data_IF_965105950786
#
_entry.id   IF_965105950786
#
_cell.length_a   1.000
_cell.length_b   1.000
_cell.length_c   1.000
_cell.angle_alpha   90.00
_cell.angle_beta   90.00
_cell.angle_gamma   90.00
#
_symmetry.space_group_name_H-M   'P 1'
#
loop_
_entity.id
_entity.type
_entity.pdbx_description
1 polymer ?
#
# COMPACT_ATOMS: atom_id res chain seq x y z
N UNK A 1 15.91 -26.87 25.49
CA UNK A 1 14.44 -26.03 26.24
C UNK A 1 14.96 -24.89 25.57
N UNK A 2 14.68 -23.86 24.26
CA UNK A 2 14.84 -22.54 24.56
C UNK A 2 13.12 -21.96 24.33
N UNK A 3 13.14 -21.74 25.99
CA UNK A 3 11.85 -20.89 25.51
C UNK A 3 11.98 -19.64 25.21
N UNK A 4 12.29 -19.08 23.91
CA UNK A 4 12.18 -18.09 23.33
C UNK A 4 11.43 -17.31 23.70
N UNK A 5 11.75 -16.06 24.49
CA UNK A 5 11.09 -14.89 24.48
C UNK A 5 10.11 -14.71 23.20
N UNK A 6 9.06 -14.65 22.92
CA UNK A 6 7.89 -14.62 21.44
C UNK A 6 7.78 -13.37 21.24
N UNK A 7 8.68 -12.09 21.47
CA UNK A 7 8.52 -10.72 21.10
C UNK A 7 10.01 -10.11 21.05
N UNK A 8 10.35 -9.05 20.20
CA UNK A 8 11.40 -8.46 19.83
C UNK A 8 10.85 -7.17 20.36
N UNK A 9 11.98 -6.43 21.41
CA UNK A 9 11.69 -5.23 21.64
C UNK A 9 12.98 -4.86 21.44
N UNK A 10 13.35 -3.82 20.77
CA UNK A 10 14.31 -2.74 20.27
C UNK A 10 14.71 -1.12 20.68
N UNK A 11 15.60 -0.94 21.35
CA UNK A 11 15.46 0.13 20.92
C UNK A 11 16.42 0.84 20.07
N UNK A 12 15.66 1.63 19.16
CA UNK A 12 15.91 2.15 17.78
C UNK A 12 17.06 3.29 18.12
N UNK A 13 16.57 4.23 18.68
CA UNK A 13 17.60 5.41 19.43
C UNK A 13 17.22 5.03 21.12
N UNK A 14 17.53 6.16 22.16
CA UNK A 14 17.33 6.19 23.59
C UNK A 14 16.05 6.14 23.72
N UNK A 15 15.37 7.35 22.91
CA UNK A 15 14.27 7.67 23.10
C UNK A 15 13.29 7.33 22.28
N UNK A 16 13.17 6.05 21.30
CA UNK A 16 12.36 5.47 19.96
C UNK A 16 12.50 3.90 20.42
N UNK A 17 11.57 3.35 21.01
CA UNK A 17 11.62 1.51 21.13
C UNK A 17 10.70 0.60 20.48
N UNK A 18 10.34 0.48 19.29
CA UNK A 18 10.09 -0.61 18.76
C UNK A 18 10.06 -1.66 19.26
N UNK A 19 8.40 -2.24 19.36
CA UNK A 19 7.98 -3.71 20.60
C UNK A 19 7.26 -4.15 19.37
N UNK A 20 7.45 -5.47 19.44
CA UNK A 20 6.66 -6.64 18.35
C UNK A 20 6.97 -8.06 18.47
N UNK A 21 5.30 -8.04 18.66
CA UNK A 21 4.91 -9.97 18.61
C UNK A 21 4.40 -10.05 17.67
N UNK A 22 4.75 -11.58 17.69
CA UNK A 22 4.14 -12.31 16.16
C UNK A 22 2.71 -12.52 15.62
N UNK A 23 2.74 -12.45 14.76
CA UNK A 23 0.75 -12.78 14.64
C UNK A 23 0.48 -14.48 15.13
N UNK A 24 1.28 -15.29 15.07
CA UNK A 24 1.30 -16.89 16.20
C UNK A 24 0.79 -16.77 17.48
N UNK A 25 1.78 -15.53 17.94
CA UNK A 25 2.26 -15.25 19.38
C UNK A 25 0.37 -15.34 19.88
N UNK A 26 0.19 -16.39 20.93
CA UNK A 26 -1.00 -17.21 21.47
C UNK A 26 -1.77 -15.27 22.32
N UNK A 27 -2.95 -15.54 22.92
CA UNK A 27 -3.31 -14.62 23.69
C UNK A 27 -2.82 -14.30 25.25
N UNK A 28 -2.73 -15.01 25.68
CA UNK A 28 -2.02 -15.78 26.76
C UNK A 28 -0.35 -15.51 27.13
N UNK A 29 0.01 -15.69 25.77
CA UNK A 29 1.55 -15.15 26.07
C UNK A 29 1.89 -13.89 25.78
N UNK A 30 1.06 -13.36 24.75
CA UNK A 30 0.88 -11.93 23.97
C UNK A 30 0.48 -11.06 25.62
N UNK A 31 -0.53 -11.60 26.45
CA UNK A 31 -0.55 -10.85 28.12
C UNK A 31 0.31 -11.13 28.27
N UNK A 32 1.12 -12.16 28.71
CA UNK A 32 1.98 -11.94 29.96
C UNK A 32 3.54 -11.43 29.67
N UNK A 33 3.67 -11.37 28.43
CA UNK A 33 4.53 -10.41 27.87
C UNK A 33 4.51 -8.86 27.67
N UNK A 34 3.42 -8.88 27.61
CA UNK A 34 2.58 -7.47 27.61
C UNK A 34 2.98 -6.48 28.77
N UNK A 35 2.65 -7.73 30.05
CA UNK A 35 2.63 -7.08 31.40
C UNK A 35 4.16 -6.68 31.77
N UNK A 36 5.21 -8.07 31.36
CA UNK A 36 6.55 -7.57 31.72
C UNK A 36 7.12 -6.83 31.00
N UNK A 37 6.81 -6.23 29.53
CA UNK A 37 7.22 -4.81 28.98
C UNK A 37 6.80 -3.96 29.38
N UNK A 38 5.62 -3.78 30.37
CA UNK A 38 5.04 -2.27 30.67
C UNK A 38 5.36 -2.41 31.98
N UNK A 39 6.07 -3.51 32.71
CA UNK A 39 6.63 -3.17 33.96
C UNK A 39 8.00 -2.66 33.71
N UNK A 40 8.33 -3.33 32.95
CA UNK A 40 9.74 -2.58 32.03
C UNK A 40 10.01 -0.97 31.77
N UNK A 41 8.82 -1.19 31.08
CA UNK A 41 8.81 0.72 30.45
C UNK A 41 8.48 1.67 32.01
N UNK A 42 7.64 1.18 32.74
CA UNK A 42 7.35 1.64 33.61
C UNK A 42 8.60 1.43 34.93
N UNK A 43 9.23 0.80 34.80
CA UNK A 43 10.93 0.64 35.83
C UNK A 43 11.59 1.55 35.39
N UNK A 44 12.00 1.67 34.01
CA UNK A 44 13.03 2.59 33.43
C UNK A 44 12.71 4.31 33.30
N UNK A 45 11.51 4.15 32.28
CA UNK A 45 11.04 5.67 32.45
C UNK A 45 10.01 5.98 32.92
N UNK A 46 9.73 5.83 33.94
CA UNK A 46 8.40 6.40 35.06
C UNK A 46 7.19 6.19 33.78
N UNK A 47 6.54 7.19 33.83
CA UNK A 47 5.18 7.81 32.97
C UNK A 47 5.56 8.36 31.76
N UNK A 48 7.17 8.59 31.43
CA UNK A 48 7.04 9.62 30.89
C UNK A 48 7.25 9.23 29.22
N UNK A 49 6.74 7.78 28.67
CA UNK A 49 6.26 7.11 27.78
C UNK A 49 5.24 6.86 27.09
N UNK A 50 5.11 7.31 25.85
CA UNK A 50 3.37 7.49 24.51
C UNK A 50 3.71 6.11 23.75
N UNK A 51 2.86 5.28 24.18
CA UNK A 51 2.58 4.19 23.29
C UNK A 51 1.96 4.49 22.37
N UNK A 52 2.67 3.98 20.93
CA UNK A 52 1.43 4.52 19.37
C UNK A 52 0.96 3.06 19.28
N UNK A 53 -0.18 2.63 19.00
CA UNK A 53 -0.73 1.39 18.82
C UNK A 53 -0.79 1.38 17.14
N UNK A 54 -0.02 0.39 16.23
CA UNK A 54 -0.22 0.12 14.95
C UNK A 54 -0.97 -1.35 14.87
N UNK A 55 -1.72 -2.31 15.87
CA UNK A 55 -2.32 -3.04 15.75
C UNK A 55 -3.96 -2.71 16.00
N UNK A 56 -4.91 -3.16 15.69
CA UNK A 56 -6.21 -3.31 16.48
C UNK A 56 -6.02 -3.03 17.69
N UNK A 57 -7.13 -2.01 18.24
CA UNK A 57 -7.23 -1.20 19.37
C UNK A 57 -7.44 -2.12 20.08
N UNK A 58 -6.66 -2.06 21.57
CA UNK A 58 -6.76 -3.22 23.05
C UNK A 58 -7.22 -2.33 23.98
N UNK A 59 -8.44 -2.91 24.42
CA UNK A 59 -8.92 -2.26 26.21
C UNK A 59 -7.96 -2.63 27.42
N UNK A 60 -6.78 -3.72 26.83
CA UNK A 60 -5.92 -4.12 28.14
C UNK A 60 -4.34 -3.08 28.23
N UNK A 61 -4.57 -2.90 27.01
CA UNK A 61 -3.07 -1.66 26.49
C UNK A 61 -3.38 -0.56 27.33
N UNK A 62 -4.67 0.05 26.44
CA UNK A 62 -5.34 1.78 27.05
C UNK A 62 -5.09 1.51 28.90
N UNK A 63 -5.91 0.17 29.25
CA UNK A 63 -5.61 0.25 30.85
C UNK A 63 -4.53 0.51 31.42
N UNK A 64 -3.71 -0.37 30.84
CA UNK A 64 -1.86 -0.94 31.41
C UNK A 64 -1.11 1.10 31.50
N UNK A 65 -1.62 1.42 30.38
CA UNK A 65 -0.82 2.97 29.88
C UNK A 65 -2.02 4.45 28.98
N UNK A 66 -2.57 4.75 29.75
CA UNK A 66 -3.76 5.74 29.58
C UNK A 66 -2.96 6.24 28.33
N UNK A 67 -2.02 7.06 28.52
CA UNK A 67 -1.23 7.13 26.84
C UNK A 67 -0.74 6.36 25.82
N UNK A 68 -1.88 5.98 25.51
CA UNK A 68 -1.97 4.80 24.42
C UNK A 68 -2.35 5.77 23.38
N UNK A 69 -2.02 5.87 21.96
CA UNK A 69 -2.04 6.36 20.84
C UNK A 69 -2.77 5.14 20.19
N UNK A 70 -4.01 4.77 19.75
CA UNK A 70 -4.48 4.03 19.21
C UNK A 70 -4.67 4.12 17.16
N UNK A 71 -3.49 3.93 16.88
CA UNK A 71 -3.89 4.45 15.42
C UNK A 71 -3.27 3.31 14.20
N UNK A 72 -3.84 2.17 14.24
CA UNK A 72 -4.19 0.89 14.25
C UNK A 72 -4.48 0.75 12.61
N UNK A 73 -3.80 -0.08 11.98
CA UNK A 73 -4.70 -0.49 10.73
C UNK A 73 -3.94 -2.11 10.37
N UNK A 74 -4.84 -2.50 9.18
CA UNK A 74 -4.50 -3.92 9.10
C UNK A 74 -3.32 -4.37 8.92
N UNK A 75 -2.64 -5.88 9.25
CA UNK A 75 -1.36 -6.29 8.91
C UNK A 75 -1.51 -5.98 7.50
N UNK A 76 -0.19 -6.22 6.58
CA UNK A 76 0.91 -6.35 4.93
C UNK A 76 -0.01 -5.28 4.52
N UNK A 77 -0.87 -4.36 5.02
CA UNK A 77 -1.64 -3.32 4.10
C UNK A 77 -0.38 -1.63 4.44
N UNK A 78 -0.58 -1.02 3.45
CA UNK A 78 -0.47 0.62 3.98
C UNK A 78 -1.53 0.92 4.05
N UNK A 79 -1.07 1.67 5.13
CA UNK A 79 -1.88 3.26 6.11
C UNK A 79 -2.46 3.86 5.30
N UNK A 80 -3.94 4.51 5.21
CA UNK A 80 -3.76 6.30 5.21
C UNK A 80 -2.78 7.07 5.06
N UNK A 81 -2.25 8.21 3.98
CA UNK A 81 -1.42 8.78 4.36
C UNK A 81 -1.34 9.89 5.07
N UNK A 82 -3.02 10.61 5.44
CA UNK A 82 -3.14 11.25 6.72
C UNK A 82 -2.30 10.31 8.33
N UNK A 83 -2.69 9.34 8.05
CA UNK A 83 -2.58 8.47 9.38
C UNK A 83 -0.94 8.40 9.67
N UNK A 84 -0.39 8.20 8.88
CA UNK A 84 1.20 8.34 8.82
C UNK A 84 1.66 9.43 9.49
N UNK A 85 0.93 10.68 8.52
CA UNK A 85 1.46 11.96 9.21
C UNK A 85 0.88 12.51 10.35
N UNK A 86 0.00 11.80 10.67
CA UNK A 86 -0.71 11.85 12.42
C UNK A 86 0.17 11.18 13.42
N UNK A 87 0.52 10.01 12.92
CA UNK A 87 1.71 9.67 13.60
C UNK A 87 3.09 9.99 13.99
N UNK A 88 3.72 10.84 12.89
CA UNK A 88 4.44 11.63 12.79
C UNK A 88 4.70 12.61 14.08
N UNK A 89 3.95 13.79 13.71
CA UNK A 89 3.26 14.57 14.48
C UNK A 89 2.91 14.61 16.09
N UNK A 90 2.27 13.12 16.02
CA UNK A 90 2.58 12.71 17.52
C UNK A 90 3.74 12.28 17.85
N UNK A 91 4.39 11.55 17.45
CA UNK A 91 6.06 11.29 17.85
C UNK A 91 6.50 12.62 17.74
N UNK A 92 6.81 13.33 16.81
CA UNK A 92 7.66 14.92 17.19
C UNK A 92 6.92 15.40 18.43
N UNK A 93 5.33 15.99 18.27
CA UNK A 93 5.36 16.51 19.41
C UNK A 93 5.70 16.42 20.75
N UNK A 94 5.43 14.53 21.18
CA UNK A 94 5.94 13.96 22.43
C UNK A 94 6.66 14.01 22.76
N UNK A 95 8.03 13.94 21.97
CA UNK A 95 9.82 13.84 21.71
C UNK A 95 10.38 15.32 22.07
N UNK A 96 9.35 16.45 21.45
CA UNK A 96 9.85 17.41 21.64
C UNK A 96 9.68 18.42 22.98
N UNK A 97 8.61 17.54 23.72
CA UNK A 97 7.93 18.33 24.81
C UNK A 97 8.38 18.01 26.25
N UNK A 98 9.74 17.20 26.49
CA UNK A 98 10.05 16.50 27.65
C UNK A 98 11.53 16.10 27.13
N UNK A 99 12.48 16.37 27.29
CA UNK A 99 13.52 15.18 26.64
C UNK A 99 13.81 13.79 27.68
N UNK A 100 13.07 13.45 28.16
CA UNK A 100 12.77 12.28 29.26
C UNK A 100 11.92 11.38 28.40
N UNK A 101 11.33 12.30 27.33
CA UNK A 101 9.94 11.18 26.92
C UNK A 101 10.74 10.28 26.02
N UNK A 102 9.86 8.86 26.01
CA UNK A 102 10.20 8.07 25.20
C UNK A 102 9.03 7.68 24.27
N UNK A 103 9.04 7.35 22.99
CA UNK A 103 7.99 6.56 21.76
C UNK A 103 8.13 5.16 21.90
N UNK A 104 6.94 4.76 22.44
CA UNK A 104 6.86 2.97 22.52
C UNK A 104 6.24 2.65 21.46
N UNK A 105 6.73 2.07 19.75
CA UNK A 105 6.08 1.77 19.06
C UNK A 105 5.43 0.53 19.30
N UNK A 106 4.38 -0.32 19.11
CA UNK A 106 3.57 -0.92 19.74
C UNK A 106 3.03 -1.80 18.16
N UNK A 107 3.53 -3.39 17.70
CA UNK A 107 3.04 -3.91 17.01
C UNK A 107 2.28 -5.19 17.12
N UNK A 108 1.97 -5.95 16.92
CA UNK A 108 1.40 -7.38 16.94
C UNK A 108 0.87 -7.38 16.14
N UNK A 109 1.59 -8.41 15.05
CA UNK A 109 1.76 -9.13 13.71
C UNK A 109 3.17 -9.05 12.75
N UNK A 110 2.75 -8.93 11.43
CA UNK A 110 4.07 -8.38 10.88
C UNK A 110 4.70 -7.02 11.13
N UNK A 111 6.07 -6.68 11.44
CA UNK A 111 7.17 -5.78 11.89
C UNK A 111 6.64 -4.76 10.21
N UNK A 112 6.61 -4.80 9.16
CA UNK A 112 6.15 -4.00 7.97
C UNK A 112 5.39 -2.58 8.57
N UNK A 113 4.60 -2.73 9.41
CA UNK A 113 3.79 -1.24 10.28
C UNK A 113 4.98 -0.39 10.33
N UNK A 114 5.96 -1.03 11.45
CA UNK A 114 6.92 -0.40 12.41
C UNK A 114 7.65 0.89 11.03
N UNK A 115 8.60 -0.61 9.70
CA UNK A 115 8.89 -0.25 8.90
C UNK A 115 7.96 1.30 8.21
N UNK A 116 7.00 1.47 8.07
CA UNK A 116 6.26 2.66 7.47
C UNK A 116 6.74 3.67 8.31
N UNK A 117 6.24 3.71 10.03
CA UNK A 117 6.30 4.76 10.55
C UNK A 117 8.16 4.83 10.99
N UNK A 118 8.99 4.73 10.92
CA UNK A 118 10.25 4.60 11.32
C UNK A 118 10.87 5.56 9.92
N UNK A 119 10.70 4.49 9.17
CA UNK A 119 10.95 5.25 7.42
C UNK A 119 10.37 6.77 7.34
N UNK A 120 8.77 7.36 7.68
CA UNK A 120 8.77 8.05 7.09
C UNK A 120 9.05 9.21 8.13
N UNK A 121 8.96 8.49 9.51
CA UNK A 121 9.97 9.98 10.56
C UNK A 121 10.81 10.24 10.44
N UNK A 122 12.15 8.96 9.12
CA UNK A 122 13.39 9.70 9.35
C UNK A 122 13.15 10.71 7.89
N UNK A 123 12.31 10.49 7.18
CA UNK A 123 12.22 11.63 6.63
C UNK A 123 10.84 13.20 6.61
N UNK A 124 10.11 12.71 8.07
CA UNK A 124 9.70 13.67 8.60
C UNK A 124 10.50 15.02 9.22
N UNK A 125 11.41 14.00 10.20
CA UNK A 125 12.21 15.02 10.92
C UNK A 125 13.77 15.51 10.23
N UNK A 126 14.14 14.81 8.81
CA UNK A 126 14.96 15.40 8.01
C UNK A 126 14.40 17.05 7.49
N UNK A 127 12.85 16.71 6.97
CA UNK A 127 12.49 17.97 6.72
C UNK A 127 11.72 19.26 7.68
N UNK A 128 11.67 18.63 8.97
CA UNK A 128 11.47 19.70 9.98
C UNK A 128 12.85 20.14 10.67
N UNK A 129 13.95 20.32 10.18
CA UNK A 129 15.31 20.85 10.54
C UNK A 129 16.02 20.84 11.41
N UNK A 130 15.59 19.38 12.30
CA UNK A 130 16.38 19.08 13.47
C UNK A 130 17.39 18.64 13.42
N UNK A 131 18.82 19.20 12.88
CA UNK A 131 19.96 19.63 12.89
C UNK A 131 20.51 18.21 13.97
N UNK A 132 20.05 18.67 15.51
CA UNK A 132 20.93 18.22 16.43
C UNK A 132 20.29 16.55 16.41
N UNK A 133 19.54 15.93 15.98
CA UNK A 133 18.61 14.16 15.66
C UNK A 133 19.31 13.79 14.57
N UNK A 134 20.96 14.21 14.09
CA UNK A 134 21.92 13.50 13.04
C UNK A 134 22.02 12.00 14.11
N UNK A 135 22.23 11.84 14.97
CA UNK A 135 22.82 10.60 15.46
C UNK A 135 21.46 9.68 15.45
N UNK A 136 19.99 10.55 15.73
CA UNK A 136 18.93 9.52 15.76
C UNK A 136 18.07 9.24 14.09
N UNK A 137 18.40 10.16 13.67
CA UNK A 137 18.29 9.80 12.07
C UNK A 137 18.78 8.81 11.49
N UNK A 138 20.34 8.73 11.71
CA UNK A 138 20.98 7.45 11.37
C UNK A 138 20.96 6.16 12.19
N UNK A 139 20.70 6.34 13.71
CA UNK A 139 19.93 4.98 13.93
C UNK A 139 18.87 4.60 13.67
N UNK A 140 17.90 5.25 13.29
CA UNK A 140 16.21 5.19 12.28
C UNK A 140 16.24 4.30 10.88
N UNK A 141 17.93 4.76 10.19
CA UNK A 141 17.60 4.19 9.05
C UNK A 141 18.86 3.14 9.25
N UNK A 142 19.12 3.17 9.96
CA UNK A 142 20.18 2.01 10.26
C UNK A 142 19.43 0.45 10.48
N UNK A 143 18.38 1.13 11.69
CA UNK A 143 17.12 -0.26 11.91
C UNK A 143 16.08 -0.22 11.05
N UNK A 144 15.28 0.66 10.28
CA UNK A 144 14.80 0.50 9.18
C UNK A 144 15.54 -0.45 7.55
N UNK A 145 17.01 -0.34 7.41
CA UNK A 145 18.16 -0.80 6.42
C UNK A 145 17.98 -2.52 6.86
N UNK A 146 18.34 -2.63 8.24
CA UNK A 146 18.67 -3.67 8.82
C UNK A 146 17.57 -4.91 9.58
N UNK A 147 16.24 -3.88 9.91
CA UNK A 147 15.48 -4.85 10.44
C UNK A 147 14.01 -5.41 9.92
N UNK A 148 13.40 -3.90 9.00
CA UNK A 148 12.40 -3.71 8.51
C UNK A 148 11.87 -3.85 7.24
N UNK A 149 13.22 -2.82 6.33
CA UNK A 149 12.84 -2.77 5.19
C UNK A 149 12.90 -3.79 3.95
N UNK A 150 13.32 -5.25 4.10
CA UNK A 150 13.18 -6.86 4.22
C UNK A 150 11.83 -7.34 4.12
N UNK A 151 10.74 -6.57 5.10
CA UNK A 151 9.49 -7.56 5.63
C UNK A 151 8.39 -6.34 5.18
N UNK A 152 8.53 -4.77 4.87
CA UNK A 152 7.51 -4.36 4.02
C UNK A 152 7.11 -4.82 3.00
N UNK A 153 6.12 -5.29 2.83
CA UNK A 153 5.13 -4.82 1.20
C UNK A 153 5.61 -3.56 0.38
N UNK A 154 5.03 -4.36 -1.07
CA UNK A 154 5.53 -2.96 -1.94
C UNK A 154 4.68 -1.81 -1.45
N UNK A 155 3.50 -2.20 -1.31
CA UNK A 155 2.39 -1.08 -1.13
C UNK A 155 2.97 -0.29 0.27
N UNK A 156 3.63 -0.75 1.09
CA UNK A 156 3.91 -0.15 2.27
C UNK A 156 5.23 0.54 1.63
N UNK A 157 6.01 0.39 1.15
CA UNK A 157 7.40 0.89 0.24
C UNK A 157 7.13 2.31 -0.59
N UNK A 158 5.92 1.66 -1.42
CA UNK A 158 5.69 2.88 -1.88
C UNK A 158 4.71 4.18 -1.06
N UNK A 159 3.79 3.86 -0.23
CA UNK A 159 3.10 4.73 0.44
C UNK A 159 4.33 5.56 1.51
N UNK A 160 5.37 5.35 2.29
CA UNK A 160 6.50 5.40 2.26
C UNK A 160 7.15 6.53 1.75
N UNK A 161 7.59 6.14 0.23
CA UNK A 161 7.43 7.34 -1.11
C UNK A 161 6.81 8.15 -1.52
N UNK A 162 5.51 7.90 -1.45
CA UNK A 162 4.37 8.92 -1.92
C UNK A 162 4.84 9.91 -0.48
N UNK A 163 5.09 9.97 0.63
CA UNK A 163 4.65 11.04 1.62
C UNK A 163 5.90 11.63 1.47
N UNK A 164 6.98 10.98 1.58
CA UNK A 164 8.34 11.62 1.50
C UNK A 164 8.81 12.46 -0.21
N UNK A 165 7.98 12.36 -1.23
CA UNK A 165 7.96 12.76 -2.10
C UNK A 165 6.94 14.14 -1.85
N UNK A 166 6.00 14.04 -1.46
CA UNK A 166 5.22 15.05 -1.02
C UNK A 166 5.78 16.09 0.07
N UNK A 167 6.55 15.58 1.03
CA UNK A 167 6.95 16.18 1.93
C UNK A 167 8.18 17.15 1.56
N UNK A 168 9.01 16.46 0.79
CA UNK A 168 10.31 16.90 -0.23
C UNK A 168 9.12 18.25 -0.97
N UNK A 169 8.19 18.03 -1.80
CA UNK A 169 7.80 18.91 -2.73
C UNK A 169 8.71 18.42 -3.62
N UNK A 170 8.83 17.14 -4.34
CA UNK A 170 9.24 16.77 -5.18
C UNK A 170 8.11 16.22 -6.42
N UNK A 171 6.93 16.09 -5.35
CA UNK A 171 5.46 15.47 -6.06
C UNK A 171 4.12 16.22 -5.73
N UNK A 172 3.84 16.77 -6.28
CA UNK A 172 2.59 17.28 -5.79
C UNK A 172 1.19 16.55 -6.01
N UNK A 173 0.22 16.88 -5.54
CA UNK A 173 -1.29 16.29 -5.43
C UNK A 173 -1.62 16.41 -6.37
N UNK A 174 -2.54 15.44 -7.06
CA UNK A 174 -3.54 15.28 -8.21
C UNK A 174 -4.68 15.27 -7.60
N UNK A 175 -5.41 16.68 -8.02
CA UNK A 175 -6.85 16.61 -7.25
C UNK A 175 -8.03 16.61 -8.60
N UNK A 176 -7.46 16.06 -10.22
CA UNK A 176 -8.70 15.63 -10.98
C UNK A 176 -9.27 14.16 -10.19
N UNK A 177 -9.97 14.34 -10.76
CA UNK A 177 -11.07 13.26 -10.67
C UNK A 177 -10.45 12.01 -11.68
N UNK A 178 -10.37 10.52 -11.08
CA UNK A 178 -9.66 9.65 -11.99
C UNK A 178 -10.97 8.35 -12.00
N UNK A 179 -11.28 8.15 -12.72
CA UNK A 179 -12.44 7.40 -13.75
C UNK A 179 -11.35 6.35 -14.06
N UNK A 180 -11.57 5.29 -13.55
CA UNK A 180 -10.72 3.72 -13.38
C UNK A 180 -11.40 3.21 -14.93
N UNK A 181 -11.01 3.01 -16.18
CA UNK A 181 -11.73 2.36 -16.74
C UNK A 181 -11.42 0.79 -17.67
N UNK A 182 -9.87 0.65 -17.75
CA UNK A 182 -9.45 -0.63 -17.45
C UNK A 182 -8.40 -1.18 -16.54
N UNK A 183 -8.19 -2.36 -15.89
CA UNK A 183 -7.02 -2.99 -15.64
C UNK A 183 -6.53 -3.90 -16.59
N UNK A 184 -5.27 -3.90 -16.83
CA UNK A 184 -4.82 -4.79 -18.24
C UNK A 184 -3.69 -5.23 -17.31
N UNK A 185 -4.09 -6.76 -17.47
CA UNK A 185 -3.10 -7.66 -17.09
C UNK A 185 -2.10 -8.53 -18.23
N UNK A 186 -0.92 -7.77 -18.47
CA UNK A 186 0.12 -8.43 -18.98
C UNK A 186 0.94 -9.44 -18.66
N UNK A 187 0.84 -10.47 -19.72
CA UNK A 187 1.96 -11.83 -18.93
C UNK A 187 1.11 -12.38 -18.42
N UNK A 188 0.31 -13.62 -19.15
CA UNK A 188 -0.73 -14.04 -18.77
C UNK A 188 -0.23 -15.35 -17.33
N UNK A 189 -0.43 -15.60 -15.70
CA UNK A 189 -0.07 -16.17 -15.05
C UNK A 189 -0.59 -17.47 -15.25
N UNK A 190 0.52 -18.55 -15.00
CA UNK A 190 0.16 -19.80 -14.75
C UNK A 190 -0.27 -20.50 -13.42
N UNK A 191 -1.72 -20.81 -13.51
CA UNK A 191 -2.47 -21.09 -12.12
C UNK A 191 -2.74 -22.12 -11.81
N UNK A 192 -3.50 -23.28 -12.96
CA UNK A 192 -4.26 -24.23 -13.26
C UNK A 192 -3.25 -25.16 -13.41
N UNK A 193 -2.66 -26.74 -12.69
CA UNK A 193 -1.83 -27.26 -12.35
C UNK A 193 -2.21 -28.26 -13.56
N UNK A 194 -3.03 -28.24 -14.62
CA UNK A 194 -2.85 -29.52 -15.48
C UNK A 194 -3.52 -28.67 -16.97
N UNK A 195 -4.09 -27.50 -16.82
CA UNK A 195 -4.50 -26.76 -17.89
C UNK A 195 -3.74 -25.27 -17.95
N UNK A 196 -3.19 -25.11 -17.18
CA UNK A 196 -1.80 -23.75 -17.31
C UNK A 196 -2.47 -22.42 -17.71
N UNK A 197 -4.02 -22.55 -17.30
CA UNK A 197 -4.86 -21.61 -17.40
C UNK A 197 -5.08 -20.73 -16.50
N UNK A 198 -5.57 -19.57 -16.71
CA UNK A 198 -6.36 -18.79 -15.21
C UNK A 198 -7.26 -18.10 -15.72
N UNK A 199 -7.79 -18.02 -14.40
CA UNK A 199 -9.27 -17.28 -14.58
C UNK A 199 -9.25 -15.89 -13.72
N UNK A 200 -8.64 -14.62 -14.30
CA UNK A 200 -8.45 -14.16 -13.38
C UNK A 200 -10.12 -13.17 -13.29
N UNK A 201 -10.58 -12.25 -12.13
CA UNK A 201 -11.26 -11.40 -11.63
C UNK A 201 -10.97 -10.60 -10.81
N UNK A 202 -11.25 -9.17 -10.84
CA UNK A 202 -10.51 -8.19 -9.64
C UNK A 202 -11.69 -7.92 -8.97
N UNK A 203 -11.04 -7.54 -7.60
CA UNK A 203 -12.32 -6.72 -6.81
C UNK A 203 -11.31 -5.18 -6.21
N UNK A 204 -12.00 -4.02 -6.65
CA UNK A 204 -11.07 -2.82 -6.43
C UNK A 204 -12.04 -2.29 -4.61
N UNK A 205 -11.37 -1.81 -4.23
CA UNK A 205 -11.43 -1.37 -2.47
C UNK A 205 -11.42 0.36 -2.82
N UNK A 206 -12.02 1.10 -1.80
CA UNK A 206 -11.90 2.55 -1.67
C UNK A 206 -11.91 2.22 0.03
N UNK A 207 -11.05 2.67 0.78
CA UNK A 207 -11.34 2.92 2.21
C UNK A 207 -11.36 1.81 2.92
N UNK A 208 -10.72 0.83 2.30
CA UNK A 208 -11.22 -0.55 2.55
C UNK A 208 -12.93 -1.66 1.92
N UNK A 209 -13.49 -0.68 1.78
CA UNK A 209 -14.80 -1.01 1.50
C UNK A 209 -14.57 -1.62 -0.14
N UNK A 210 -15.35 -2.46 -0.84
CA UNK A 210 -15.36 -3.11 -2.28
C UNK A 210 -16.06 -2.23 -2.62
N UNK A 211 -15.84 -1.56 -3.84
CA UNK A 211 -16.43 -0.32 -4.77
C UNK A 211 -16.95 -0.82 -6.05
N UNK A 212 -16.25 -1.92 -6.47
CA UNK A 212 -15.86 -2.58 -8.06
C UNK A 212 -15.78 -4.46 -7.98
N UNK A 213 -16.29 -5.05 -8.20
CA UNK A 213 -16.12 -6.85 -8.65
C UNK A 213 -16.19 -6.84 -10.42
N UNK A 214 -15.72 -7.32 -10.68
CA UNK A 214 -15.34 -7.69 -11.83
C UNK A 214 -15.87 -9.20 -12.40
N UNK A 215 -16.56 -9.35 -13.09
CA UNK A 215 -17.19 -11.01 -13.79
C UNK A 215 -15.95 -11.92 -14.01
N UNK A 216 -15.52 -12.79 -13.83
CA UNK A 216 -14.41 -14.13 -14.07
C UNK A 216 -14.09 -14.24 -15.58
N UNK A 217 -12.84 -13.99 -15.92
CA UNK A 217 -12.52 -13.60 -17.02
C UNK A 217 -12.07 -15.37 -17.57
N UNK A 218 -12.31 -16.12 -18.60
CA UNK A 218 -12.37 -17.61 -18.97
C UNK A 218 -10.97 -17.16 -20.18
N UNK A 219 -9.82 -17.16 -19.70
CA UNK A 219 -9.23 -17.49 -21.03
C UNK A 219 -8.57 -18.24 -21.58
N UNK A 220 -8.54 -18.81 -23.57
CA UNK A 220 -8.14 -19.49 -23.56
C UNK A 220 -6.78 -20.43 -23.78
N UNK A 221 -6.63 -21.96 -23.80
CA UNK A 221 -4.90 -22.16 -23.72
C UNK A 221 -4.34 -21.93 -23.69
N UNK A 222 -4.52 -21.66 -25.45
CA UNK A 222 -3.47 -20.70 -26.16
C UNK A 222 -3.45 -19.35 -25.71
N UNK A 223 -3.69 -18.27 -24.99
CA UNK A 223 -3.77 -17.17 -25.23
C UNK A 223 -2.48 -17.33 -24.83
N UNK A 224 -1.83 -15.55 -24.93
CA UNK A 224 -0.26 -15.38 -24.36
C UNK A 224 -0.19 -13.73 -24.15
N UNK A 225 -1.28 -13.14 -24.94
CA UNK A 225 -0.88 -11.45 -24.62
C UNK A 225 -1.43 -11.06 -23.65
N UNK A 226 -2.41 -10.12 -23.47
CA UNK A 226 -2.55 -9.29 -21.97
C UNK A 226 -4.05 -9.92 -22.07
N UNK A 227 -4.85 -9.71 -21.13
CA UNK A 227 -6.13 -9.22 -20.62
C UNK A 227 -6.79 -8.19 -19.93
N UNK A 228 -7.71 -7.41 -20.81
CA UNK A 228 -7.97 -6.24 -20.43
C UNK A 228 -9.61 -6.39 -19.53
N UNK A 229 -9.82 -6.10 -18.46
CA UNK A 229 -10.95 -6.23 -17.16
C UNK A 229 -11.41 -4.79 -17.35
N UNK A 230 -12.25 -4.58 -18.12
CA UNK A 230 -12.95 -3.66 -18.33
C UNK A 230 -13.76 -3.31 -17.24
N UNK A 231 -14.08 -2.01 -16.62
CA UNK A 231 -14.74 -1.11 -15.70
C UNK A 231 -16.32 -0.70 -16.90
N UNK A 232 -17.27 -1.27 -17.02
CA UNK A 232 -18.33 -0.74 -17.64
C UNK A 232 -19.42 -0.41 -16.25
N UNK A 233 -19.82 0.40 -15.73
CA UNK A 233 -19.47 1.87 -16.13
C UNK A 233 -17.76 2.39 -15.31
N UNK A 234 -16.79 3.39 -15.83
CA UNK A 234 -15.58 3.72 -15.19
C UNK A 234 -16.31 4.16 -13.79
N UNK A 235 -15.05 3.72 -12.93
CA UNK A 235 -15.25 3.85 -11.43
C UNK A 235 -14.21 5.18 -11.24
N UNK A 236 -15.30 5.99 -10.97
CA UNK A 236 -14.62 7.42 -9.96
C UNK A 236 -13.79 6.83 -8.49
N UNK A 237 -12.51 6.92 -9.03
CA UNK A 237 -11.84 6.84 -7.27
C UNK A 237 -10.93 8.14 -6.49
N UNK A 238 -11.26 8.12 -5.16
CA UNK A 238 -10.84 8.86 -4.21
C UNK A 238 -10.10 8.35 -3.69
N UNK A 239 -8.80 9.11 -2.93
CA UNK A 239 -7.83 8.87 -1.30
C UNK A 239 -7.43 7.25 -1.97
N UNK A 240 -7.30 6.28 -0.70
CA UNK A 240 -6.66 5.12 -1.09
C UNK A 240 -7.85 4.10 -1.57
N UNK A 241 -6.88 3.32 -3.14
CA UNK A 241 -7.51 2.66 -3.75
C UNK A 241 -6.45 1.54 -3.29
N UNK A 242 -6.97 -0.11 -2.60
CA UNK A 242 -6.54 -1.27 -3.34
C UNK A 242 -7.10 -1.96 -4.20
N UNK A 243 -6.47 -2.91 -5.12
CA UNK A 243 -6.81 -3.83 -6.41
C UNK A 243 -6.18 -5.07 -5.96
N UNK A 244 -7.01 -6.17 -6.20
CA UNK A 244 -7.14 -7.12 -5.63
C UNK A 244 -7.23 -8.35 -6.72
N UNK A 245 -6.80 -9.17 -7.52
CA UNK A 245 -6.86 -9.89 -8.52
C UNK A 245 -6.61 -11.52 -7.85
N UNK A 246 -7.63 -12.28 -8.47
CA UNK A 246 -7.50 -13.57 -7.62
C UNK A 246 -7.61 -14.21 -9.22
N UNK A 247 -7.43 -15.56 -8.86
CA UNK A 247 -7.72 -16.89 -9.90
C UNK A 247 -8.94 -17.99 -9.06
N UNK A 248 -9.92 -18.03 -10.03
CA UNK A 248 -10.81 -18.35 -9.87
C UNK A 248 -10.52 -20.32 -9.71
N UNK A 249 -10.21 -21.29 -9.08
CA UNK A 249 -10.32 -22.44 -9.38
C UNK A 249 -11.25 -23.16 -9.96
N UNK A 250 -11.16 -24.20 -10.76
CA UNK A 250 -11.94 -25.08 -10.83
C UNK A 250 -12.38 -26.42 -10.07
N UNK A 251 -11.39 -26.70 -9.46
CA UNK A 251 -10.59 -27.85 -8.77
C UNK A 251 -10.83 -27.70 -7.02
N UNK A 252 -11.17 -26.09 -6.49
CA UNK A 252 -10.99 -25.93 -5.12
C UNK A 252 -12.02 -24.66 -5.45
N UNK A 253 -12.56 -24.89 -3.92
CA UNK A 253 -13.40 -23.09 -3.44
C UNK A 253 -13.19 -22.29 -3.43
N UNK A 254 -11.42 -22.64 -2.70
CA UNK A 254 -10.91 -21.72 -2.83
C UNK A 254 -9.86 -20.81 -3.68
N UNK A 255 -10.00 -19.38 -3.27
CA UNK A 255 -9.80 -18.33 -4.33
C UNK A 255 -8.49 -17.81 -3.98
N UNK A 256 -7.71 -18.09 -4.99
CA UNK A 256 -6.07 -17.80 -5.01
C UNK A 256 -5.89 -16.62 -4.93
N UNK A 257 -5.02 -15.41 -4.26
CA UNK A 257 -4.47 -14.14 -4.63
C UNK A 257 -3.24 -14.10 -5.67
N UNK A 258 -3.37 -13.32 -6.93
CA UNK A 258 -2.82 -13.10 -8.39
C UNK A 258 -1.55 -12.52 -8.12
N UNK A 259 -2.07 -11.22 -7.44
CA UNK A 259 -1.98 -10.04 -7.42
C UNK A 259 -2.26 -9.56 -6.48
N UNK A 260 -2.13 -8.68 -5.41
CA UNK A 260 -2.37 -7.09 -4.78
C UNK A 260 -1.58 -5.93 -4.55
N UNK A 261 -2.26 -5.00 -4.98
CA UNK A 261 -1.64 -3.60 -4.70
C UNK A 261 -2.84 -2.53 -4.45
N UNK A 262 -1.59 -1.55 -4.13
CA UNK A 262 -2.41 -0.20 -3.37
C UNK A 262 -1.50 0.79 -3.86
N UNK A 263 -2.21 2.18 -4.05
CA UNK A 263 -2.22 3.23 -4.19
C UNK A 263 -2.53 4.58 -3.94
N UNK A 264 -2.31 5.47 -3.93
CA UNK A 264 -3.22 7.14 -3.29
C UNK A 264 -3.17 7.52 -4.77
N UNK A 265 -4.79 7.75 -4.90
CA UNK A 265 -5.07 8.62 -6.06
C UNK A 265 -4.37 9.92 -6.17
N UNK A 266 -4.02 10.64 -5.43
CA UNK A 266 -3.26 12.12 -5.16
C UNK A 266 -2.24 11.99 -5.60
N UNK A 267 -1.39 10.84 -5.74
CA UNK A 267 -0.09 10.47 -6.14
C UNK A 267 0.39 10.08 -7.71
N UNK A 268 -1.00 9.74 -8.47
CA UNK A 268 -1.32 9.27 -9.90
C UNK A 268 -0.46 10.63 -10.73
N UNK A 269 0.06 10.28 -11.47
CA UNK A 269 0.47 11.49 -12.53
C UNK A 269 0.18 11.06 -14.28
N UNK A 270 -0.37 11.72 -14.96
CA UNK A 270 -1.50 11.37 -16.30
C UNK A 270 -2.52 10.45 -15.81
N UNK A 271 -2.48 9.37 -16.95
CA UNK A 271 -3.52 8.69 -17.57
C UNK A 271 -3.32 7.18 -17.06
N UNK A 272 -2.11 6.68 -16.94
CA UNK A 272 -2.13 5.55 -17.15
C UNK A 272 -0.70 5.28 -16.19
N UNK A 273 -1.26 3.95 -14.91
CA UNK A 273 -0.21 3.61 -13.88
C UNK A 273 0.47 2.41 -13.94
N UNK A 274 1.61 1.99 -14.28
CA UNK A 274 2.25 0.83 -14.49
C UNK A 274 2.81 0.16 -13.23
N UNK A 275 2.33 -1.07 -12.85
CA UNK A 275 2.97 -1.77 -11.71
C UNK A 275 3.88 -3.27 -12.45
N UNK A 276 5.37 -3.33 -12.12
CA UNK A 276 5.78 -4.28 -12.61
C UNK A 276 5.84 -5.47 -11.22
N UNK A 277 5.90 -6.30 -12.08
CA UNK A 277 5.89 -7.89 -11.27
C UNK A 277 6.58 -7.60 -9.38
N UNK A 278 7.38 -6.81 -9.42
CA UNK A 278 8.24 -6.30 -7.67
C UNK A 278 7.09 -5.56 -6.99
N UNK A 279 6.08 -4.69 -7.82
CA UNK A 279 5.32 -3.81 -7.21
C UNK A 279 4.36 -4.40 -6.66
N UNK A 280 4.21 -6.02 -6.62
CA UNK A 280 2.83 -6.45 -6.49
C UNK A 280 2.60 -7.06 -5.48
N UNK A 281 1.80 -7.28 -4.07
CA UNK A 281 2.43 -8.27 -3.71
C UNK A 281 1.64 -9.75 -4.00
N UNK A 282 1.72 -10.91 -3.85
CA UNK A 282 2.02 -12.33 -4.16
C UNK A 282 2.84 -11.94 -5.15
N UNK A 283 2.37 -11.53 -6.47
CA UNK A 283 2.94 -11.34 -7.53
C UNK A 283 4.09 -11.68 -7.73
N UNK A 284 5.17 -10.99 -6.46
CA UNK A 284 6.20 -10.33 -6.54
C UNK A 284 7.37 -11.78 -5.80
N UNK A 285 6.50 -12.96 -5.71
CA UNK A 285 6.93 -14.17 -4.90
C UNK A 285 6.43 -15.29 -5.40
N UNK A 286 5.32 -15.18 -6.66
CA UNK A 286 4.96 -16.35 -7.33
C UNK A 286 5.50 -16.55 -8.43
N UNK A 287 6.43 -17.99 -8.59
CA UNK A 287 6.62 -18.17 -10.01
C UNK A 287 5.76 -18.17 -10.84
N UNK A 288 4.15 -18.59 -10.71
CA UNK A 288 3.60 -18.70 -11.64
C UNK A 288 3.29 -17.46 -12.23
N UNK A 289 3.47 -16.21 -12.01
CA UNK A 289 3.19 -15.39 -12.93
C UNK A 289 4.47 -14.78 -13.17
N UNK A 290 4.66 -13.85 -14.37
CA UNK A 290 5.65 -13.95 -15.47
C UNK A 290 6.94 -12.61 -14.74
N UNK A 291 8.08 -12.91 -15.09
CA UNK A 291 9.16 -11.75 -15.12
C UNK A 291 8.88 -10.84 -15.33
N UNK A 292 8.30 -11.09 -16.96
CA UNK A 292 8.17 -9.39 -17.53
C UNK A 292 6.47 -9.25 -17.11
N UNK A 293 5.85 -10.25 -16.43
CA UNK A 293 4.52 -10.26 -16.13
C UNK A 293 4.08 -8.40 -15.32
N UNK A 294 3.25 -7.74 -15.97
CA UNK A 294 3.17 -6.00 -15.25
C UNK A 294 1.47 -5.80 -15.02
N UNK A 295 0.76 -4.65 -14.43
CA UNK A 295 -0.15 -4.54 -14.61
C UNK A 295 -0.53 -2.99 -14.95
N UNK A 296 -1.29 -2.54 -16.08
CA UNK A 296 -1.14 -1.46 -16.33
C UNK A 296 -3.21 -0.64 -15.61
N UNK A 297 -2.96 0.18 -15.17
CA UNK A 297 -4.38 0.74 -14.71
C UNK A 297 -4.46 2.23 -15.83
N UNK A 298 -5.39 2.27 -16.07
CA UNK A 298 -6.42 3.09 -17.54
C UNK A 298 -7.28 4.15 -16.93
N UNK A 299 -6.68 5.30 -16.73
CA UNK A 299 -7.71 6.57 -16.24
C UNK A 299 -8.27 7.67 -17.08
N UNK A 300 -9.11 8.34 -16.84
CA UNK A 300 -9.60 9.23 -17.64
C UNK A 300 -9.80 10.52 -16.32
N UNK A 301 -10.64 11.92 -16.75
CA UNK A 301 -10.75 12.86 -15.64
C UNK A 301 -12.86 12.61 -16.24
N UNK A 302 -13.24 12.03 -16.99
CA UNK A 302 -14.76 12.06 -16.85
C UNK A 302 -14.67 10.33 -17.22
N UNK A 303 -16.40 9.82 -16.56
CA UNK A 303 -16.68 8.59 -17.20
C UNK A 303 -16.80 7.98 -18.42
N UNK A 304 -16.91 9.19 -19.54
CA UNK A 304 -16.73 8.78 -20.98
C UNK A 304 -15.62 7.76 -21.42
N UNK A 305 -16.61 6.84 -22.32
CA UNK A 305 -15.33 6.26 -22.99
C UNK A 305 -13.75 6.51 -23.87
N UNK A 306 -13.12 6.52 -23.13
CA UNK A 306 -11.88 7.04 -23.86
C UNK A 306 -11.49 6.57 -25.37
N UNK A 307 -11.25 7.82 -26.39
CA UNK A 307 -10.56 7.59 -27.69
C UNK A 307 -9.95 7.01 -27.57
N UNK A 308 -10.35 5.70 -28.28
CA UNK A 308 -9.19 4.78 -28.93
C UNK A 308 -9.24 2.83 -27.58
N UNK A 309 -10.62 2.98 -27.08
CA UNK A 309 -10.31 2.44 -26.23
C UNK A 309 -11.06 0.65 -26.53
N UNK A 310 -11.19 0.97 -28.03
CA UNK A 310 -11.14 -0.03 -29.19
C UNK A 310 -9.77 -1.71 -28.89
N UNK A 311 -8.96 -0.59 -28.71
CA UNK A 311 -7.84 -1.39 -28.33
C UNK A 311 -7.47 -2.15 -26.86
N UNK A 312 -8.48 -1.83 -26.04
CA UNK A 312 -8.53 -2.54 -24.82
C UNK A 312 -9.48 -3.59 -25.08
N UNK A 313 -10.19 -4.18 -26.00
CA UNK A 313 -10.91 -5.38 -26.02
C UNK A 313 -10.42 -6.71 -26.17
N UNK A 314 -10.90 -7.38 -25.48
CA UNK A 314 -10.14 -8.72 -25.33
C UNK A 314 -10.63 -9.30 -27.14
N UNK A 315 -9.50 -10.29 -27.55
CA UNK A 315 -10.27 -11.54 -28.06
C UNK A 315 -10.98 -12.43 -28.16
N UNK A 316 -11.47 -13.26 -29.24
CA UNK A 316 -12.35 -14.44 -28.89
C UNK A 316 -12.39 -15.41 -28.22
N UNK A 317 -10.89 -15.29 -28.01
CA UNK A 317 -10.89 -16.64 -26.92
C UNK A 317 -10.80 -16.15 -25.52
N UNK A 318 -11.23 -15.11 -25.33
CA UNK A 318 -11.25 -14.61 -23.64
C UNK A 318 -13.45 -14.17 -23.43
N UNK A 319 -13.41 -15.05 -22.89
CA UNK A 319 -15.16 -15.23 -22.05
C UNK A 319 -15.51 -14.26 -20.74
N UNK A 320 -16.26 -13.57 -20.01
CA UNK A 320 -16.54 -13.12 -18.75
C UNK A 320 -18.02 -13.70 -18.88
N UNK A 321 -17.73 -14.29 -17.65
CA UNK A 321 -19.29 -15.17 -16.44
C UNK A 321 -19.72 -13.94 -15.67
N UNK A 322 -20.37 -13.15 -15.43
CA UNK A 322 -20.82 -12.11 -14.75
C UNK A 322 -21.61 -12.63 -13.60
N UNK A 323 -22.32 -13.99 -13.67
CA UNK A 323 -22.97 -14.54 -12.51
C UNK A 323 -22.07 -15.26 -11.55
N UNK A 324 -21.46 -15.32 -11.47
CA UNK A 324 -20.12 -15.62 -10.59
C UNK A 324 -19.93 -14.24 -9.57
N UNK A 325 -20.19 -12.95 -9.98
CA UNK A 325 -20.00 -11.71 -9.23
C UNK A 325 -20.74 -11.66 -8.08
N UNK A 326 -21.90 -12.06 -7.63
CA UNK A 326 -23.12 -12.16 -6.94
C UNK A 326 -22.27 -13.33 -5.37
N UNK A 327 -21.87 -14.15 -5.79
CA UNK A 327 -21.46 -15.16 -5.12
C UNK A 327 -19.98 -14.93 -4.50
N UNK A 328 -19.48 -14.65 -4.98
CA UNK A 328 -17.51 -13.98 -4.68
C UNK A 328 -17.85 -12.70 -3.57
N UNK A 329 -19.15 -11.93 -3.72
CA UNK A 329 -18.83 -10.51 -2.98
C UNK A 329 -18.89 -10.93 -1.58
N UNK A 330 -19.01 -12.34 -1.16
CA UNK A 330 -19.00 -11.98 0.46
C UNK A 330 -17.57 -12.57 1.36
N UNK A 331 -16.54 -13.25 0.60
CA UNK A 331 -15.35 -13.43 1.18
C UNK A 331 -14.39 -12.40 1.48
N UNK A 332 -14.17 -11.26 0.58
CA UNK A 332 -13.52 -10.51 1.32
C UNK A 332 -13.35 -9.14 2.38
N UNK A 333 -14.75 -9.33 2.85
CA UNK A 333 -14.95 -7.98 4.08
C UNK A 333 -14.16 -7.70 5.25
N UNK A 334 -13.53 -6.65 4.27
CA UNK A 334 -12.21 -5.72 5.67
C UNK A 334 -13.56 -5.56 6.56
N UNK A 335 -13.97 -6.02 6.81
CA UNK A 335 -15.02 -5.07 8.48
C UNK A 335 -14.38 -5.20 9.51
N UNK A 336 -13.50 -6.26 10.06
CA UNK A 336 -12.27 -6.15 11.03
C UNK A 336 -11.18 -6.21 10.69
N UNK A 337 -10.02 -5.32 11.46
CA UNK A 337 -8.66 -5.31 11.66
C UNK A 337 -7.64 -6.91 10.81
N UNK A 338 -8.47 -7.69 11.85
CA UNK A 338 -8.09 -8.79 11.73
C UNK A 338 -8.52 -10.06 10.93
N UNK A 339 -9.31 -9.82 10.26
CA UNK A 339 -9.96 -10.51 8.82
C UNK A 339 -8.92 -10.55 7.74
N UNK A 340 -7.60 -9.55 8.09
CA UNK A 340 -6.94 -9.52 6.75
C UNK A 340 -5.87 -10.87 6.85
N UNK A 341 -6.31 -11.88 6.14
CA UNK A 341 -5.34 -13.18 5.79
C UNK A 341 -5.14 -13.97 7.05
N UNK A 342 -6.10 -14.22 8.05
CA UNK A 342 -6.35 -15.34 8.88
C UNK A 342 -6.63 -16.81 8.16
N UNK A 343 -6.87 -16.89 7.07
CA UNK A 343 -7.95 -18.17 6.57
C UNK A 343 -6.71 -18.79 5.80
N UNK A 344 -5.84 -18.76 5.49
CA UNK A 344 -4.48 -19.21 4.83
C UNK A 344 -3.61 -20.00 5.26
N UNK A 345 -3.13 -20.80 6.66
CA UNK A 345 -2.19 -21.05 6.79
C UNK A 345 -2.52 -22.24 7.67
N UNK A 346 -3.09 -23.93 7.21
CA UNK A 346 -3.01 -25.07 7.85
C UNK A 346 -4.69 -25.40 8.69
N UNK A 347 -5.05 -26.46 9.16
CA UNK A 347 -4.63 -28.02 9.36
C UNK A 347 -5.95 -28.76 8.67
N UNK A 348 -5.01 -29.79 8.36
CA UNK A 348 -6.25 -31.12 8.45
C UNK A 348 -6.21 -32.14 9.40
N UNK A 349 -7.41 -31.45 10.29
CA UNK A 349 -8.20 -32.22 11.14
C UNK A 349 -9.40 -31.99 11.15
N UNK A 350 -10.86 -32.98 10.57
CA UNK A 350 -11.77 -33.41 11.05
C UNK A 350 -12.05 -33.52 12.49
N UNK A 351 -13.09 -32.80 12.94
CA UNK A 351 -13.40 -32.33 14.25
C UNK A 351 -14.67 -31.85 14.51
N UNK A 352 -15.40 -32.44 13.96
CA UNK A 352 -16.97 -31.65 14.64
C UNK A 352 -17.43 -31.48 15.88
N UNK A 353 -17.39 -30.12 16.47
CA UNK A 353 -18.12 -29.70 17.50
C UNK A 353 -19.27 -28.65 17.81
N UNK A 354 -20.10 -29.12 17.92
CA UNK A 354 -21.35 -28.03 17.67
C UNK A 354 -21.11 -26.82 19.40
N UNK A 355 -21.93 -25.88 18.14
CA UNK A 355 -21.76 -24.56 19.12
C UNK A 355 -22.91 -24.64 19.55
N UNK A 356 -23.36 -24.71 21.26
CA UNK A 356 -24.13 -24.72 22.47
C UNK A 356 -24.55 -22.92 22.30
N UNK A 357 -25.86 -22.77 22.08
CA UNK A 357 -25.87 -20.97 22.47
C UNK A 357 -26.75 -20.90 24.14
N UNK A 358 -25.95 -20.27 24.22
CA UNK A 358 -26.87 -20.12 25.79
C UNK A 358 -27.71 -18.89 25.98
N UNK A 359 -28.92 -18.85 26.16
CA UNK A 359 -30.21 -18.00 26.22
C UNK A 359 -29.62 -17.37 27.88
N UNK A 360 -29.40 -16.33 27.67
CA UNK A 360 -30.02 -15.49 28.79
C UNK A 360 -31.40 -15.22 29.76
N UNK A 361 -31.39 -15.42 30.58
CA UNK A 361 -33.00 -14.57 31.69
C UNK A 361 -32.52 -13.86 32.70
N UNK A 362 -32.84 -12.59 32.48
CA UNK A 362 -33.86 -11.74 33.61
C UNK A 362 -33.86 -11.86 34.85
N UNK A 363 -33.75 -10.51 35.56
CA UNK A 363 -33.93 -9.91 36.68
C UNK A 363 -33.17 -10.19 38.15
N UNK A 364 -32.76 -9.58 39.07
CA UNK A 364 -32.99 -8.08 39.74
C UNK A 364 -31.61 -7.80 40.58
N UNK A 365 -31.57 -6.30 40.88
CA UNK A 365 -31.85 -4.87 40.82
C UNK A 365 -31.44 -3.78 41.81
N UNK A 366 -31.72 -2.63 41.87
CA UNK A 366 -31.51 -2.13 42.61
C UNK A 366 -30.54 -0.76 43.28
N UNK A 367 -29.61 -0.04 42.52
CA UNK A 367 -29.43 1.32 43.66
C UNK A 367 -28.46 1.91 44.03
N UNK A 368 -28.23 3.16 43.77
CA UNK A 368 -27.32 4.43 44.25
C UNK A 368 -26.40 4.98 43.53
N UNK A 369 -26.51 6.44 43.10
CA UNK A 369 -25.74 7.72 43.19
C UNK A 369 -24.27 7.47 42.62
N UNK A 370 -23.78 8.61 42.00
CA UNK A 370 -24.39 9.93 41.46
C UNK A 370 -23.54 11.30 40.22
N UNK A 371 -23.32 11.54 39.51
CA UNK A 371 -22.56 12.83 38.95
C UNK A 371 -21.40 12.21 38.34
N UNK A 372 -21.01 12.86 37.21
CA UNK A 372 -21.07 14.09 37.13
C UNK A 372 -20.58 14.02 35.51
N UNK A 373 -20.89 14.87 34.78
CA UNK A 373 -21.00 15.80 33.11
C UNK A 373 -20.12 15.06 32.39
N UNK A 374 -20.88 15.19 31.27
CA UNK A 374 -20.30 14.75 29.99
C UNK A 374 -19.92 15.79 29.27
N UNK A 375 -18.67 16.21 27.94
CA UNK A 375 -18.95 17.06 26.96
C UNK A 375 -19.14 16.19 25.88
N UNK A 376 -20.22 17.26 24.45
CA UNK A 376 -20.91 16.68 23.18
C UNK A 376 -19.83 15.88 22.63
N UNK A 377 -20.37 14.81 21.79
CA UNK A 377 -20.06 14.07 21.03
C UNK A 377 -20.73 14.61 19.68
N UNK A 378 -20.34 15.05 19.07
CA UNK A 378 -20.45 15.64 17.77
C UNK A 378 -21.52 14.99 16.41
N UNK A 379 -22.41 14.23 16.71
CA UNK A 379 -22.98 13.23 15.47
C UNK A 379 -23.44 13.66 14.26
N UNK A 380 -22.64 13.64 13.08
CA UNK A 380 -23.04 14.20 12.00
C UNK A 380 -23.64 13.11 11.14
N UNK A 381 -24.86 12.70 11.22
CA UNK A 381 -25.73 12.49 10.29
C UNK A 381 -25.67 13.02 9.20
N UNK A 382 -25.88 11.85 8.19
CA UNK A 382 -26.00 12.03 6.38
C UNK A 382 -26.50 11.18 6.20
N UNK A 383 -28.05 11.21 5.69
CA UNK A 383 -28.69 10.08 5.34
C UNK A 383 -29.29 10.67 3.48
N UNK A 384 -28.56 10.04 2.69
CA UNK A 384 -28.82 9.71 1.41
C UNK A 384 -29.86 8.80 1.20
N UNK A 385 -30.82 9.35 0.42
CA UNK A 385 -31.90 8.61 -0.22
C UNK A 385 -31.71 7.58 -1.35
N UNK A 386 -32.31 6.35 -1.48
CA UNK A 386 -32.29 5.69 -2.82
C UNK A 386 -32.61 5.91 -3.94
N UNK A 387 -32.05 6.38 -4.84
CA UNK A 387 -32.53 6.53 -6.54
C UNK A 387 -32.97 5.12 -7.07
N UNK A 388 -33.71 5.04 -7.91
CA UNK A 388 -34.70 4.20 -8.51
C UNK A 388 -34.91 4.31 -10.20
N UNK A 389 -34.62 2.99 -10.67
CA UNK A 389 -34.50 3.58 -11.87
C UNK A 389 -35.53 3.76 -12.69
N UNK A 390 -35.75 4.29 -14.35
CA UNK A 390 -36.29 4.15 -14.90
C UNK A 390 -36.92 5.52 -16.41
N UNK A 391 -36.74 5.19 -17.18
CA UNK A 391 -37.16 5.54 -18.43
C UNK A 391 -37.21 7.68 -19.47
N UNK A 392 -36.45 7.06 -20.17
CA UNK A 392 -37.38 7.68 -21.85
C UNK A 392 -37.62 8.98 -22.62
N UNK A 393 -36.15 9.28 -23.42
CA UNK A 393 -36.15 9.87 -24.77
C UNK A 393 -37.01 11.27 -25.12
N UNK A 394 -36.18 12.34 -24.93
CA UNK A 394 -36.38 13.32 -26.36
C UNK A 394 -34.94 13.98 -26.67
N UNK A 395 -34.24 13.80 -28.04
CA UNK A 395 -34.69 14.81 -29.14
C UNK A 395 -33.73 16.04 -29.15
N UNK A 396 -32.77 16.44 -30.15
CA UNK A 396 -32.73 17.38 -30.64
C UNK A 396 -32.00 18.78 -30.17
N UNK A 397 -30.40 19.15 -29.81
CA UNK A 397 -30.50 20.49 -30.19
C UNK A 397 -28.93 20.39 -31.69
N UNK A 398 -28.74 21.30 -32.43
CA UNK A 398 -28.14 20.82 -33.54
C UNK A 398 -27.46 22.23 -33.67
N UNK A 399 -26.17 22.13 -33.70
CA UNK A 399 -25.12 23.62 -33.73
C UNK A 399 -24.28 23.16 -34.66
N UNK A 400 -23.94 24.41 -35.90
CA UNK A 400 -22.94 24.38 -36.81
C UNK A 400 -21.88 25.06 -36.08
N UNK A 401 -20.43 24.47 -36.57
CA UNK A 401 -19.95 23.80 -37.78
C UNK A 401 -19.06 24.98 -38.19
N UNK A 402 -17.25 25.23 -38.41
CA UNK A 402 -16.40 25.38 -39.10
C UNK A 402 -15.23 24.40 -39.44
N UNK A 403 -15.16 24.59 -41.06
CA UNK A 403 -13.69 23.70 -41.75
C UNK A 403 -12.63 24.30 -41.66
N UNK A 404 -11.35 23.34 -41.07
CA UNK A 404 -10.28 23.86 -41.84
C UNK A 404 -9.67 22.31 -42.92
N UNK A 405 -9.68 22.55 -44.02
CA UNK A 405 -8.88 22.12 -44.90
C UNK A 405 -7.81 22.74 -44.99
N UNK A 406 -6.19 22.12 -45.47
CA UNK A 406 -5.42 22.05 -46.31
C UNK A 406 -4.47 20.66 -46.07
N UNK A 407 -5.10 19.58 -47.12
CA UNK A 407 -4.04 19.92 -48.63
C UNK A 407 -2.81 19.16 -48.14
N UNK A 408 -2.75 17.76 -48.72
CA UNK A 408 -1.55 17.13 -49.27
C UNK A 408 -0.86 17.61 -49.97
N UNK A 409 0.08 16.87 -50.70
CA UNK A 409 0.14 16.27 -51.68
C UNK A 409 0.50 14.75 -51.77
N UNK A 410 -0.20 13.95 -52.54
CA UNK A 410 0.31 12.39 -52.80
C UNK A 410 1.27 12.53 -54.17
N UNK A 411 2.46 11.28 -53.98
CA UNK A 411 2.87 10.42 -54.99
C UNK A 411 2.91 9.64 -55.13
N UNK A 412 2.58 8.38 -56.01
CA UNK A 412 2.61 7.31 -56.07
C UNK A 412 3.58 6.25 -57.02
N UNK A 413 2.93 4.72 -56.16
CA UNK A 413 4.22 3.70 -57.33
C UNK A 413 5.35 2.96 -56.80
N UNK A 414 5.68 1.69 -57.09
CA UNK A 414 4.92 0.72 -57.31
C UNK A 414 6.10 -0.57 -56.96
N UNK A 415 5.82 -1.94 -56.54
CA UNK A 415 6.49 -3.24 -56.86
C UNK A 415 7.94 -3.30 -57.27
N UNK A 416 8.98 -3.88 -56.51
CA UNK A 416 8.87 -5.29 -56.69
C UNK A 416 10.42 -6.18 -55.93
N UNK A 417 10.15 -7.61 -55.54
CA UNK A 417 11.19 -8.34 -55.36
C UNK A 417 12.40 -8.29 -54.36
N UNK A 418 12.41 -9.65 -53.61
CA UNK A 418 13.98 -9.40 -52.98
C UNK A 418 15.17 -10.27 -53.67
N UNK A 419 16.28 -10.84 -53.03
CA UNK A 419 15.95 -11.77 -51.99
C UNK A 419 17.62 -11.03 -50.91
N UNK A 420 17.26 -11.83 -49.92
CA UNK A 420 18.21 -12.07 -48.70
C UNK A 420 19.81 -11.81 -49.11
N UNK A 421 20.19 -11.20 -47.90
CA UNK A 421 21.53 -10.48 -47.69
C UNK A 421 21.38 -10.66 -46.19
N UNK A 422 22.27 -11.29 -45.40
CA UNK A 422 22.09 -10.66 -43.92
C UNK A 422 23.53 -9.97 -43.42
N UNK A 423 23.50 -8.71 -43.20
CA UNK A 423 25.15 -8.17 -42.65
C UNK A 423 25.51 -8.54 -41.35
N UNK A 424 27.16 -8.80 -41.49
CA UNK A 424 27.62 -9.59 -40.59
C UNK A 424 27.79 -8.91 -39.03
N UNK A 425 27.37 -9.66 -37.91
CA UNK A 425 27.40 -8.57 -36.70
C UNK A 425 28.70 -8.25 -36.59
N UNK A 426 29.33 -7.38 -35.85
CA UNK A 426 30.43 -6.59 -35.22
C UNK A 426 30.64 -6.94 -33.78
N UNK A 427 31.92 -7.86 -33.84
CA UNK A 427 32.39 -8.36 -32.42
C UNK A 427 33.04 -7.41 -31.56
N UNK A 428 31.74 -7.25 -30.46
CA UNK A 428 32.38 -6.07 -29.32
C UNK A 428 34.35 -6.44 -28.60
N UNK A 429 34.65 -5.73 -28.47
CA UNK A 429 36.11 -6.16 -27.86
C UNK A 429 36.43 -6.49 -26.33
N UNK A 430 37.20 -7.53 -26.17
CA UNK A 430 37.32 -8.56 -24.80
C UNK A 430 37.82 -7.14 -23.88
N UNK A 431 37.02 -7.52 -22.86
CA UNK A 431 37.43 -6.85 -21.84
C UNK A 431 38.90 -7.03 -21.06
N UNK A 432 40.02 -6.19 -20.31
CA UNK A 432 41.31 -6.65 -19.58
C UNK A 432 41.30 -6.66 -18.49
N UNK A 433 41.52 -7.99 -17.44
CA UNK A 433 41.44 -7.77 -16.08
C UNK A 433 41.70 -6.91 -15.43
N UNK A 434 40.99 -6.86 -14.13
CA UNK A 434 41.34 -6.34 -12.62
C UNK A 434 42.30 -7.11 -11.75
N UNK A 435 42.99 -5.74 -11.46
CA UNK A 435 44.13 -6.54 -10.24
C UNK A 435 43.25 -6.37 -8.91
N UNK A 436 43.31 -7.23 -8.04
CA UNK A 436 43.43 -6.44 -6.47
C UNK A 436 44.58 -7.58 -6.30
N UNK A 437 45.48 -7.55 -5.29
CA UNK A 437 45.46 -6.89 -3.99
C UNK A 437 46.90 -6.17 -3.59
N UNK A 438 47.14 -4.62 -3.11
CA UNK A 438 48.26 -4.74 -2.26
C UNK A 438 48.45 -3.70 -1.44
N UNK A 439 48.66 -3.84 0.16
CA UNK A 439 49.25 -2.74 1.06
C UNK A 439 48.94 -1.70 1.21
N UNK A 440 48.38 -0.98 2.76
CA UNK A 440 48.63 0.00 3.30
C UNK A 440 49.79 0.13 4.07
N UNK A 441 50.45 1.32 4.20
CA UNK A 441 50.98 1.65 5.53
C UNK A 441 50.40 3.18 6.15
N UNK A 442 50.67 3.49 7.28
CA UNK A 442 49.86 4.43 7.94
C UNK A 442 50.63 5.94 7.39
N UNK A 443 50.06 6.95 8.27
CA UNK A 443 50.69 7.93 9.17
C UNK A 443 50.77 9.53 8.36
N UNK A 444 49.76 10.34 9.18
CA UNK A 444 50.47 11.85 9.87
C UNK A 444 49.99 13.30 8.50
N UNK A 445 48.90 13.73 8.70
CA UNK A 445 48.80 15.29 9.54
C UNK A 445 49.46 16.69 8.42
N UNK A 446 48.47 17.24 7.83
CA UNK A 446 48.20 18.34 7.49
C UNK A 446 49.64 19.24 6.86
N UNK A 447 49.45 20.34 6.11
CA UNK A 447 47.78 21.28 6.13
C UNK A 447 47.68 22.51 4.54
N UNK A 448 46.96 22.26 4.50
CA UNK A 448 45.94 23.01 3.09
C UNK A 448 46.78 24.40 2.81
N UNK A 449 47.37 24.87 1.70
CA UNK A 449 46.80 26.29 1.03
C UNK A 449 45.63 26.50 0.20
N UNK A 450 45.04 28.00 0.36
CA UNK A 450 44.21 28.37 -0.39
C UNK A 450 44.07 28.40 -2.05
N UNK A 451 43.04 28.31 -2.80
CA UNK A 451 42.43 29.24 -3.32
C UNK A 451 40.81 29.04 -4.46
N UNK A 452 40.19 30.59 -4.09
CA UNK A 452 39.40 30.47 -4.87
C UNK A 452 38.03 29.76 -4.64
N UNK A 453 37.01 30.77 -4.16
CA UNK A 453 35.32 30.90 -4.55
C UNK A 453 35.32 30.84 -5.93
N UNK A 454 34.00 30.15 -6.03
CA UNK A 454 33.09 29.98 -6.93
C UNK A 454 31.91 30.24 -6.61
N UNK A 455 31.15 31.36 -6.78
CA UNK A 455 30.10 31.93 -6.72
C UNK A 455 28.81 31.01 -8.06
N UNK A 456 27.76 30.16 -7.14
CA UNK A 456 26.83 30.68 -7.53
C UNK A 456 26.29 29.20 -8.71
N UNK A 457 26.01 28.12 -8.23
CA UNK A 457 24.84 27.37 -8.11
C UNK A 457 23.68 27.36 -7.02
N UNK A 458 22.59 28.10 -7.44
CA UNK A 458 21.80 27.52 -6.13
C UNK A 458 20.96 26.50 -7.16
N UNK A 459 20.80 24.98 -6.58
CA UNK A 459 19.79 24.33 -7.09
C UNK A 459 18.63 25.06 -6.42
N UNK A 460 17.64 24.59 -7.43
CA UNK A 460 16.65 25.58 -7.30
C UNK A 460 15.65 24.22 -6.17
N UNK A 461 16.31 23.86 -5.20
CA UNK A 461 15.69 22.95 -3.96
C UNK A 461 13.90 24.14 -3.55
N UNK A 462 12.67 23.92 -3.80
CA UNK A 462 11.78 24.14 -3.59
C UNK A 462 11.93 24.59 -1.83
N UNK A 463 11.86 25.23 -1.15
CA UNK A 463 11.85 25.11 0.69
C UNK A 463 10.59 24.03 1.04
N UNK A 464 10.87 23.29 1.96
CA UNK A 464 10.66 22.14 2.33
C UNK A 464 9.05 22.66 2.67
N UNK A 465 7.64 22.13 1.95
CA UNK A 465 6.55 22.72 2.56
C UNK A 465 6.22 22.17 4.14
N UNK A 466 5.61 22.70 4.51
CA UNK A 466 4.88 22.83 5.99
C UNK A 466 4.29 21.75 5.98
N UNK A 467 4.56 20.85 6.73
CA UNK A 467 3.75 19.63 6.91
C UNK A 467 2.28 19.80 6.86
N UNK A 468 1.86 20.69 7.95
CA UNK A 468 0.40 21.41 7.67
C UNK A 468 0.04 21.55 6.85
N UNK A 469 0.66 22.35 5.34
CA UNK A 469 -0.48 22.26 4.03
C UNK A 469 -0.14 20.98 3.61
N UNK A 470 1.12 20.03 3.34
CA UNK A 470 1.04 18.71 2.93
C UNK A 470 -0.28 17.97 3.08
N UNK A 471 -0.56 18.25 4.73
CA UNK A 471 -1.65 17.61 5.59
C UNK A 471 -3.65 18.09 5.06
N UNK A 472 -3.40 19.11 4.47
CA UNK A 472 -4.48 19.77 3.95
C UNK A 472 -4.63 19.25 2.58
N UNK A 473 -3.80 19.17 1.58
CA UNK A 473 -3.91 18.65 0.41
C UNK A 473 -4.42 16.95 0.30
N UNK A 474 -3.89 16.40 0.92
CA UNK A 474 -4.05 15.06 1.24
C UNK A 474 -5.54 14.53 1.85
N UNK A 475 -6.29 15.29 2.49
CA UNK A 475 -7.35 15.21 3.02
C UNK A 475 -9.02 15.60 2.34
#
# INVERSE_FOLDING_TARGET
MEEGYELDLTYITERIIAVSFPRGCSEEIYSHNLKDVTRMLKSKHADNYLIINLSERRHDLTKMNPKTLDTGWPDLHAPPLDKICTICKAMESWLNADPLHVVVIHCRGGKGRIGVVISSFVHFTDVSASADQALDRFAMRKYYDDKVSALMTPSQKRYVWILNSLLSGSMKINASPLFLHCVILHGIPNFDTASRVCHPYIKVYQGMQAVYSSGVYHIGSGHRDRVCINLEPAQLLKGDIMIKCYHKSDMTSEQEVIFRLQFHTGAVQGYNLMFEKEDMENANKDPRFPDYGKVELVFSEGPERIPGADRWQNGPDITVDYNMAVSLSRWDSYKNICDGEAAQSNDRGGGVTRSLSYQGKDVMDHSGFSGWNDPEEYKSQQTYPPCVSHFQHSKLCRSDGTSYKSRGPDITNEIESGPDMTPPTPAFPISPPTPYVSDFPELRNTPSPNMQSFRGFRTNQGRPRDVQFVLKDIS
#
